data_IF_091110576878
#
_entry.id   IF_091110576878
#
_cell.length_a   1.000
_cell.length_b   1.000
_cell.length_c   1.000
_cell.angle_alpha   90.00
_cell.angle_beta   90.00
_cell.angle_gamma   90.00
#
_symmetry.space_group_name_H-M   'P 1'
#
loop_
_entity.id
_entity.type
_entity.pdbx_description
1 polymer ?
#
# COMPACT_ATOMS: atom_id res chain seq x y z
N UNK A 1 -5.53 27.92 27.20
CA UNK A 1 -3.91 27.57 26.49
C UNK A 1 -3.54 26.42 27.29
N UNK A 2 -3.38 25.50 26.19
CA UNK A 2 -3.08 24.06 25.84
C UNK A 2 -3.39 22.77 26.66
N UNK A 3 -4.31 21.98 26.53
CA UNK A 3 -4.84 20.49 27.13
C UNK A 3 -5.57 19.49 26.21
N UNK A 4 -5.23 18.70 25.57
CA UNK A 4 -5.23 17.50 25.18
C UNK A 4 -6.45 16.83 25.84
N UNK A 5 -7.61 15.57 26.04
CA UNK A 5 -7.80 14.45 26.19
C UNK A 5 -9.13 13.51 25.23
N UNK A 6 -8.69 12.57 25.04
CA UNK A 6 -9.10 11.65 24.53
C UNK A 6 -10.62 11.45 24.01
N UNK A 7 -10.55 10.81 22.81
CA UNK A 7 -11.77 9.89 22.39
C UNK A 7 -11.68 8.77 22.77
N UNK A 8 -13.20 8.80 23.72
CA UNK A 8 -14.08 7.49 23.88
C UNK A 8 -15.03 7.00 23.06
N UNK A 9 -14.66 5.94 21.80
CA UNK A 9 -15.71 5.48 20.98
C UNK A 9 -17.08 4.65 22.12
N UNK A 10 -17.93 5.37 22.44
CA UNK A 10 -19.03 4.45 22.89
C UNK A 10 -19.75 3.70 21.71
N UNK A 11 -19.28 2.31 22.82
CA UNK A 11 -19.69 0.85 22.55
C UNK A 11 -21.44 1.01 21.55
N UNK A 12 -21.86 0.94 20.90
CA UNK A 12 -23.86 1.09 20.97
C UNK A 12 -23.86 0.12 22.14
N UNK A 13 -25.34 0.62 22.98
CA UNK A 13 -25.96 -0.14 24.18
C UNK A 13 -26.12 -1.09 23.48
N UNK A 14 -25.48 -2.51 24.63
CA UNK A 14 -25.74 -4.11 24.02
C UNK A 14 -27.54 -4.14 23.99
N UNK A 15 -28.26 -4.04 22.71
CA UNK A 15 -29.61 -4.26 22.31
C UNK A 15 -30.09 -5.48 22.34
N UNK A 16 -29.88 -6.37 23.16
CA UNK A 16 -30.99 -7.67 23.76
C UNK A 16 -32.20 -7.37 22.89
N UNK A 17 -32.17 -8.64 21.89
CA UNK A 17 -33.23 -8.36 21.48
C UNK A 17 -33.87 -10.33 21.31
N UNK A 18 -35.31 -10.14 21.92
CA UNK A 18 -35.79 -11.30 22.00
C UNK A 18 -36.72 -11.77 20.96
N UNK A 19 -36.81 -12.82 20.37
CA UNK A 19 -37.42 -13.32 19.47
C UNK A 19 -38.66 -13.95 20.32
N UNK A 20 -40.48 -13.92 19.72
CA UNK A 20 -41.44 -14.59 20.33
C UNK A 20 -41.52 -15.59 18.88
N UNK A 21 -41.74 -16.64 19.47
CA UNK A 21 -42.22 -17.65 17.69
C UNK A 21 -43.55 -17.08 17.30
N UNK A 22 -44.71 -16.93 18.16
CA UNK A 22 -46.17 -17.03 17.73
C UNK A 22 -46.87 -15.78 17.27
N UNK A 23 -45.89 -14.87 16.92
CA UNK A 23 -46.41 -13.42 16.52
C UNK A 23 -45.24 -12.73 15.26
N UNK A 24 -44.28 -13.73 15.61
CA UNK A 24 -43.71 -12.37 14.10
C UNK A 24 -42.88 -11.30 14.08
N UNK A 25 -42.88 -11.04 15.59
CA UNK A 25 -42.43 -9.54 16.41
C UNK A 25 -41.21 -9.29 16.68
N UNK A 26 -40.52 -8.77 16.57
CA UNK A 26 -39.21 -8.51 17.26
C UNK A 26 -39.33 -7.07 18.16
N UNK A 27 -39.04 -7.63 20.04
CA UNK A 27 -39.69 -6.53 21.05
C UNK A 27 -37.80 -5.92 21.41
N UNK A 28 -37.61 -4.95 21.30
CA UNK A 28 -36.60 -4.21 21.94
C UNK A 28 -36.73 -3.65 23.17
N UNK A 29 -36.26 -3.60 24.44
CA UNK A 29 -36.22 -3.45 25.54
C UNK A 29 -35.12 -2.56 25.90
N UNK A 30 -35.49 -1.29 25.95
CA UNK A 30 -34.91 -0.24 26.30
C UNK A 30 -35.22 0.09 27.71
N UNK A 31 -34.30 0.53 28.56
CA UNK A 31 -33.99 0.81 30.02
C UNK A 31 -34.26 2.50 30.17
N UNK A 32 -35.81 2.69 30.81
CA UNK A 32 -36.00 4.05 31.07
C UNK A 32 -35.47 5.49 30.39
N UNK A 33 -36.17 6.07 30.15
CA UNK A 33 -36.08 7.81 29.71
C UNK A 33 -36.98 8.64 31.07
N UNK A 34 -35.74 9.25 32.18
CA UNK A 34 -36.77 10.06 33.05
C UNK A 34 -37.37 11.17 32.45
N UNK A 35 -38.68 11.20 32.93
CA UNK A 35 -39.09 12.31 32.57
C UNK A 35 -39.68 13.27 33.50
N UNK A 36 -39.20 14.63 34.20
CA UNK A 36 -39.31 15.47 35.32
C UNK A 36 -39.24 14.96 36.27
N UNK A 37 -39.30 15.67 37.88
CA UNK A 37 -38.76 15.39 39.15
C UNK A 37 -40.06 14.54 39.48
N UNK A 38 -40.14 13.16 38.93
CA UNK A 38 -41.10 12.66 40.07
C UNK A 38 -40.68 10.72 39.92
N UNK A 39 -40.96 10.21 40.47
CA UNK A 39 -40.15 8.99 40.80
C UNK A 39 -40.80 8.01 39.45
N UNK A 40 -39.37 6.72 38.96
CA UNK A 40 -39.55 6.49 37.88
C UNK A 40 -40.60 5.17 37.41
N UNK A 41 -40.91 5.65 36.66
CA UNK A 41 -42.18 4.96 35.68
C UNK A 41 -41.82 3.80 34.67
N UNK A 42 -41.78 3.09 34.42
CA UNK A 42 -41.59 1.89 33.76
C UNK A 42 -42.29 2.05 32.70
N UNK A 43 -41.96 2.86 31.68
CA UNK A 43 -43.24 2.66 30.81
C UNK A 43 -42.97 1.82 29.38
N UNK A 44 -43.82 0.82 29.22
CA UNK A 44 -43.38 -0.05 27.79
C UNK A 44 -44.15 0.77 26.98
N UNK A 45 -42.92 1.50 26.21
CA UNK A 45 -42.94 1.64 24.53
C UNK A 45 -42.95 1.10 23.52
N UNK A 46 -43.93 -0.02 23.09
CA UNK A 46 -43.56 -0.88 21.70
C UNK A 46 -43.43 -0.18 20.62
N UNK A 47 -42.04 0.29 19.88
CA UNK A 47 -42.31 0.53 18.59
C UNK A 47 -41.80 -0.58 17.77
N UNK A 48 -42.64 -0.65 16.76
CA UNK A 48 -43.28 -1.55 15.73
C UNK A 48 -41.83 -1.02 14.75
N UNK A 49 -41.03 -1.97 14.50
CA UNK A 49 -39.97 -1.70 13.49
C UNK A 49 -40.69 -2.40 12.24
N UNK A 50 -40.72 -1.85 10.85
CA UNK A 50 -41.16 -2.98 9.70
C UNK A 50 -39.57 -3.84 9.71
N UNK A 51 -40.02 -4.97 9.40
CA UNK A 51 -38.98 -5.90 9.19
C UNK A 51 -38.20 -5.59 8.25
N UNK A 52 -36.97 -5.84 8.01
CA UNK A 52 -35.78 -5.56 6.52
C UNK A 52 -36.48 -6.87 5.91
N UNK A 53 -36.71 -6.58 4.39
CA UNK A 53 -37.01 -7.50 3.94
C UNK A 53 -36.38 -8.64 3.35
N UNK A 54 -36.20 -10.30 3.48
CA UNK A 54 -35.82 -11.08 3.71
C UNK A 54 -34.22 -11.40 2.80
N UNK A 55 -34.56 -10.78 1.55
CA UNK A 55 -33.39 -10.94 0.66
C UNK A 55 -32.72 -9.94 1.10
N UNK A 56 -32.46 -9.09 2.28
CA UNK A 56 -31.48 -7.89 2.52
C UNK A 56 -30.44 -8.38 3.44
N UNK A 57 -30.86 -9.26 4.15
CA UNK A 57 -29.81 -10.63 4.69
C UNK A 57 -29.16 -11.83 4.27
N UNK A 58 -29.78 -12.22 3.21
CA UNK A 58 -29.31 -13.03 2.25
C UNK A 58 -27.91 -12.62 1.26
N UNK A 59 -27.63 -11.37 1.15
CA UNK A 59 -26.95 -10.96 -0.31
C UNK A 59 -25.99 -10.92 0.48
N UNK A 60 -25.39 -10.34 2.00
CA UNK A 60 -23.77 -10.77 2.42
C UNK A 60 -24.01 -11.87 3.09
N UNK A 61 -24.65 -12.67 3.29
CA UNK A 61 -24.27 -14.18 3.87
C UNK A 61 -23.41 -14.53 2.24
N UNK A 62 -24.41 -14.51 1.71
CA UNK A 62 -23.79 -14.98 0.25
C UNK A 62 -22.07 -14.61 -0.33
N UNK A 63 -22.21 -13.27 -0.52
CA UNK A 63 -20.73 -12.65 -0.41
C UNK A 63 -19.37 -13.26 0.15
N UNK A 64 -19.65 -13.81 1.27
CA UNK A 64 -18.95 -14.47 2.35
C UNK A 64 -18.18 -15.84 1.87
N UNK A 65 -19.31 -16.21 1.24
CA UNK A 65 -18.90 -17.90 0.60
C UNK A 65 -17.85 -18.11 -0.21
N UNK A 66 -16.58 -18.77 0.14
CA UNK A 66 -16.22 -19.07 -1.15
C UNK A 66 -15.96 -19.42 -2.26
N UNK A 67 -16.54 -20.22 -2.34
CA UNK A 67 -17.76 -20.53 -3.58
C UNK A 67 -18.09 -19.37 -4.70
N UNK A 68 -18.41 -18.47 -3.60
CA UNK A 68 -19.04 -17.27 -4.46
C UNK A 68 -18.04 -16.63 -5.33
N UNK A 69 -16.79 -16.47 -4.31
CA UNK A 69 -15.93 -15.75 -4.78
C UNK A 69 -14.57 -16.21 -5.97
N UNK A 70 -14.59 -17.55 -5.62
CA UNK A 70 -14.09 -18.47 -6.83
C UNK A 70 -14.98 -18.39 -7.99
N UNK A 71 -16.08 -18.32 -8.25
CA UNK A 71 -17.22 -17.88 -8.79
C UNK A 71 -16.80 -16.74 -9.43
N UNK A 72 -17.36 -15.49 -8.97
CA UNK A 72 -16.29 -14.13 -9.34
C UNK A 72 -15.13 -13.97 -9.94
N UNK A 73 -13.96 -14.98 -9.61
CA UNK A 73 -12.77 -15.20 -10.02
C UNK A 73 -12.58 -15.74 -11.58
N UNK A 74 -12.89 -16.51 -11.45
CA UNK A 74 -13.54 -17.49 -12.83
C UNK A 74 -14.16 -16.57 -13.75
N UNK A 75 -15.58 -16.17 -13.63
CA UNK A 75 -15.88 -15.16 -14.13
C UNK A 75 -15.29 -13.81 -14.85
N UNK A 76 -14.15 -13.36 -13.95
CA UNK A 76 -13.45 -12.43 -14.02
C UNK A 76 -12.03 -12.83 -14.86
N UNK A 77 -11.62 -13.74 -15.39
CA UNK A 77 -10.61 -14.17 -15.98
C UNK A 77 -11.01 -14.41 -16.79
N UNK A 78 -12.46 -14.83 -17.82
CA UNK A 78 -12.71 -15.68 -18.80
C UNK A 78 -13.00 -13.49 -19.50
N UNK A 79 -13.71 -12.71 -18.45
CA UNK A 79 -13.99 -10.98 -19.17
C UNK A 79 -12.63 -10.49 -19.61
N UNK A 80 -13.00 -10.11 -21.09
CA UNK A 80 -11.75 -9.45 -21.71
C UNK A 80 -11.59 -8.02 -20.86
N UNK A 81 -13.05 -7.25 -20.59
CA UNK A 81 -12.50 -6.08 -19.56
C UNK A 81 -11.55 -6.19 -18.40
N UNK A 82 -11.33 -6.88 -17.88
CA UNK A 82 -10.55 -7.39 -16.81
C UNK A 82 -9.70 -8.26 -17.57
N UNK A 83 -9.47 -9.01 -18.40
CA UNK A 83 -7.86 -9.70 -19.43
C UNK A 83 -6.99 -8.52 -19.56
N UNK A 84 -6.46 -8.52 -19.13
CA UNK A 84 -4.80 -7.93 -19.70
C UNK A 84 -3.66 -8.52 -19.11
N UNK A 85 -2.32 -8.60 -19.88
CA UNK A 85 -1.35 -8.83 -19.92
C UNK A 85 -0.17 -8.43 -18.69
N UNK A 86 0.74 -9.41 -18.24
CA UNK A 86 1.51 -8.82 -17.39
C UNK A 86 2.24 -7.61 -18.42
N UNK A 87 2.55 -7.42 -19.68
CA UNK A 87 3.00 -5.62 -20.21
C UNK A 87 2.37 -4.88 -19.98
N UNK A 88 1.38 -5.56 -19.40
CA UNK A 88 0.02 -3.89 -19.20
C UNK A 88 0.36 -2.96 -18.37
N UNK A 89 1.22 -3.57 -17.22
CA UNK A 89 1.42 -3.21 -16.19
C UNK A 89 2.99 -2.47 -15.64
N UNK A 90 2.70 -1.26 -15.03
CA UNK A 90 3.77 -0.46 -14.73
C UNK A 90 4.53 0.07 -16.57
N UNK A 91 3.59 0.15 -17.89
CA UNK A 91 4.32 0.15 -18.70
C UNK A 91 5.56 1.65 -19.17
N UNK A 92 4.86 2.97 -18.40
CA UNK A 92 5.47 4.01 -17.65
C UNK A 92 6.46 4.36 -17.19
N UNK A 93 7.75 3.97 -17.69
CA UNK A 93 9.01 4.06 -17.00
C UNK A 93 9.00 5.24 -15.98
N UNK A 94 8.59 6.54 -16.75
CA UNK A 94 8.58 7.76 -15.64
C UNK A 94 7.49 7.86 -15.04
N UNK A 95 6.70 7.02 -14.83
CA UNK A 95 5.71 6.99 -13.98
C UNK A 95 6.19 6.12 -12.67
N UNK A 96 6.46 6.97 -11.37
CA UNK A 96 6.50 6.53 -9.97
C UNK A 96 6.03 6.29 -9.23
N UNK A 97 5.25 5.14 -8.35
CA UNK A 97 4.39 5.05 -7.48
C UNK A 97 4.75 5.29 -6.16
N UNK A 98 4.15 5.85 -5.87
CA UNK A 98 4.52 6.17 -4.17
C UNK A 98 3.33 6.21 -3.12
N UNK A 99 3.45 5.73 -1.67
CA UNK A 99 2.39 5.73 -0.98
C UNK A 99 1.38 6.94 -0.72
N UNK A 100 1.68 8.39 -1.91
CA UNK A 100 1.22 9.30 -1.50
C UNK A 100 0.38 9.81 -2.58
N UNK A 101 0.62 9.10 -3.94
CA UNK A 101 0.13 8.90 -5.60
C UNK A 101 1.31 9.03 -6.15
N UNK A 102 0.88 9.00 -7.65
CA UNK A 102 1.66 8.91 -8.63
C UNK A 102 2.65 10.08 -9.10
N UNK A 103 3.72 10.14 -9.21
CA UNK A 103 4.75 11.20 -9.62
C UNK A 103 5.07 10.67 -11.01
N UNK A 104 5.31 11.77 -12.10
CA UNK A 104 5.57 11.84 -13.20
C UNK A 104 7.13 12.58 -13.20
N UNK A 105 8.02 11.53 -12.96
CA UNK A 105 9.41 11.85 -12.89
C UNK A 105 9.80 12.81 -14.42
N UNK A 106 8.93 13.17 -15.39
CA UNK A 106 9.46 14.05 -16.38
C UNK A 106 9.49 15.66 -15.98
N UNK A 107 8.42 15.78 -15.05
CA UNK A 107 7.90 16.94 -14.77
C UNK A 107 8.13 17.25 -12.87
N UNK A 108 8.48 15.88 -12.48
CA UNK A 108 8.92 15.75 -11.02
C UNK A 108 7.62 16.11 -10.33
N UNK A 109 6.51 16.44 -10.85
CA UNK A 109 4.87 16.64 -10.25
C UNK A 109 4.33 15.29 -9.77
N UNK A 110 3.47 15.25 -8.42
CA UNK A 110 3.25 14.11 -8.13
C UNK A 110 1.84 14.66 -7.96
N UNK A 111 0.64 13.40 -8.55
CA UNK A 111 -0.62 13.57 -8.39
C UNK A 111 -1.14 12.24 -7.79
N UNK A 112 -3.19 12.72 -7.65
CA UNK A 112 -3.29 11.17 -7.13
C UNK A 112 -2.88 9.97 -7.82
N UNK A 113 -3.26 8.97 -7.15
CA UNK A 113 -2.96 7.63 -7.66
C UNK A 113 -3.84 7.38 -8.66
N UNK A 114 -4.02 7.37 -10.23
CA UNK A 114 -4.79 6.50 -10.93
C UNK A 114 -4.95 5.38 -11.54
N UNK A 115 -5.91 4.05 -11.65
CA UNK A 115 -5.71 2.96 -11.75
C UNK A 115 -5.78 2.43 -12.92
N UNK A 116 -5.72 3.78 -14.04
CA UNK A 116 -5.39 3.66 -15.85
C UNK A 116 -3.88 4.03 -15.70
N UNK A 117 -2.95 4.08 -14.90
CA UNK A 117 -1.84 3.66 -14.83
C UNK A 117 -1.23 2.51 -14.91
N UNK A 118 -1.96 1.59 -14.18
CA UNK A 118 -1.53 0.23 -13.71
C UNK A 118 -0.24 0.42 -13.19
N UNK A 119 -0.19 0.68 -12.63
CA UNK A 119 1.07 1.09 -11.23
C UNK A 119 0.99 -0.50 -10.39
N UNK A 120 2.19 -1.14 -10.24
CA UNK A 120 1.91 -2.11 -9.27
C UNK A 120 2.64 -1.81 -8.03
N UNK A 121 3.94 -0.91 -8.42
CA UNK A 121 4.67 -0.86 -7.93
C UNK A 121 5.07 0.11 -6.70
N UNK A 122 5.29 0.58 -5.48
CA UNK A 122 4.94 1.64 -4.44
C UNK A 122 6.57 2.19 -4.03
N UNK A 123 6.98 3.22 -3.93
CA UNK A 123 8.11 3.61 -3.47
C UNK A 123 7.68 4.00 -1.75
N UNK A 124 8.91 3.56 -0.85
CA UNK A 124 8.88 3.27 0.74
C UNK A 124 8.60 4.84 0.99
N UNK A 125 8.71 5.94 0.00
CA UNK A 125 8.26 7.42 0.79
C UNK A 125 7.85 8.20 -0.77
N UNK A 126 7.30 9.06 -0.40
CA UNK A 126 6.93 10.34 -1.55
C UNK A 126 7.86 11.33 -1.11
N UNK A 127 7.91 12.17 -2.67
CA UNK A 127 8.54 13.27 -2.48
C UNK A 127 8.23 14.73 -1.59
N UNK A 128 9.58 15.15 -0.67
CA UNK A 128 8.97 15.85 -0.20
C UNK A 128 9.12 17.32 -1.01
N UNK A 129 8.06 18.04 -0.13
CA UNK A 129 7.76 19.45 -0.67
C UNK A 129 9.41 20.57 -1.16
N UNK A 130 10.14 20.18 0.47
CA UNK A 130 11.49 20.83 0.60
C UNK A 130 12.46 19.44 1.04
N UNK A 131 13.10 19.39 0.09
CA UNK A 131 14.15 18.45 0.68
C UNK A 131 15.51 19.24 0.87
N UNK A 132 15.47 19.44 2.63
CA UNK A 132 16.69 19.38 2.79
C UNK A 132 17.76 18.54 3.39
N UNK A 133 17.01 17.13 3.49
CA UNK A 133 18.19 15.86 4.13
C UNK A 133 19.13 16.21 4.44
N UNK A 134 19.92 17.12 5.91
CA UNK A 134 20.94 17.70 5.66
C UNK A 134 22.04 16.09 6.67
N UNK A 135 21.16 15.10 7.12
CA UNK A 135 21.86 13.83 7.67
C UNK A 135 22.80 13.12 6.43
N UNK A 136 21.52 13.20 5.26
CA UNK A 136 22.01 12.72 4.28
C UNK A 136 22.66 13.40 3.05
N UNK A 137 22.92 14.69 3.16
CA UNK A 137 24.05 15.54 2.43
C UNK A 137 25.37 15.55 3.20
N UNK A 138 25.43 15.50 4.68
CA UNK A 138 26.70 15.45 5.52
C UNK A 138 27.28 14.10 5.23
N UNK A 139 26.11 12.43 5.18
CA UNK A 139 26.43 11.18 5.25
C UNK A 139 27.31 11.39 3.60
N UNK A 140 26.90 11.88 2.40
CA UNK A 140 27.55 11.88 1.26
C UNK A 140 28.80 12.78 0.83
N UNK A 141 29.01 13.98 1.95
CA UNK A 141 30.09 14.81 2.13
C UNK A 141 31.26 13.54 2.64
N UNK A 142 30.79 13.19 3.48
CA UNK A 142 31.93 12.79 4.52
C UNK A 142 32.71 11.06 4.32
N UNK A 143 31.41 10.62 3.24
CA UNK A 143 31.72 9.51 2.64
C UNK A 143 32.73 9.36 1.51
N UNK A 144 32.06 10.53 0.35
CA UNK A 144 33.35 10.69 -0.66
C UNK A 144 34.19 11.46 -0.57
N UNK A 145 34.43 11.87 0.70
CA UNK A 145 35.75 12.65 1.22
C UNK A 145 35.42 13.98 0.46
N UNK A 146 34.60 14.58 0.16
CA UNK A 146 34.06 15.75 -0.23
C UNK A 146 34.11 16.18 -1.55
N UNK A 147 34.58 15.17 -2.66
CA UNK A 147 34.30 14.78 -3.73
C UNK A 147 33.05 15.39 -4.84
N UNK A 148 32.78 16.12 -5.12
CA UNK A 148 31.94 17.00 -5.20
C UNK A 148 31.48 16.22 -6.67
N UNK A 149 32.36 15.68 -7.62
CA UNK A 149 31.86 14.67 -9.04
C UNK A 149 31.55 13.61 -8.55
N UNK A 150 32.14 12.78 -7.67
CA UNK A 150 31.76 11.46 -7.33
C UNK A 150 30.25 11.37 -6.28
N UNK A 151 29.72 12.51 -5.58
CA UNK A 151 28.29 13.28 -5.03
C UNK A 151 27.68 13.64 -6.17
N UNK A 152 28.23 13.54 -7.32
CA UNK A 152 26.99 14.31 -8.30
C UNK A 152 26.80 12.84 -9.00
N UNK A 153 27.70 11.94 -9.64
CA UNK A 153 27.53 10.69 -9.75
C UNK A 153 26.32 10.15 -8.83
N UNK A 154 26.80 9.61 -7.98
CA UNK A 154 25.58 9.11 -7.16
C UNK A 154 24.10 9.88 -7.13
N UNK A 155 24.11 10.62 -7.14
CA UNK A 155 22.99 11.66 -7.07
C UNK A 155 22.11 11.18 -8.61
N UNK A 156 22.81 11.29 -9.58
CA UNK A 156 22.49 10.97 -10.80
C UNK A 156 22.14 9.54 -10.96
N UNK A 157 22.87 8.81 -10.81
CA UNK A 157 22.61 7.00 -10.49
C UNK A 157 21.56 6.82 -9.74
N UNK A 158 21.37 7.44 -8.30
CA UNK A 158 20.27 6.88 -7.55
C UNK A 158 18.70 8.05 -8.35
N UNK A 159 18.66 8.91 -8.88
CA UNK A 159 17.94 9.66 -10.13
C UNK A 159 18.11 8.64 -11.12
N UNK A 160 18.59 8.02 -11.95
CA UNK A 160 18.26 7.18 -13.15
C UNK A 160 18.10 5.97 -12.86
N UNK A 161 18.12 5.40 -11.18
CA UNK A 161 17.16 4.13 -10.53
C UNK A 161 15.87 4.42 -9.79
N UNK A 162 15.40 6.01 -9.91
CA UNK A 162 13.86 6.01 -10.28
C UNK A 162 12.76 5.70 -11.48
N UNK A 163 13.67 5.88 -12.30
CA UNK A 163 13.27 5.44 -13.80
C UNK A 163 13.51 3.80 -13.95
N UNK A 164 11.88 3.83 -14.61
CA UNK A 164 12.04 2.16 -15.18
C UNK A 164 12.72 2.28 -16.81
N UNK A 165 14.25 3.00 -16.65
CA UNK A 165 14.80 2.83 -18.17
C UNK A 165 15.82 2.05 -17.70
N UNK A 166 16.32 1.26 -18.91
CA UNK A 166 17.45 0.13 -19.10
C UNK A 166 18.45 0.86 -20.20
N UNK A 167 18.41 1.98 -20.81
CA UNK A 167 18.77 2.42 -21.82
C UNK A 167 20.80 2.44 -21.99
N UNK A 168 20.91 2.94 -20.48
CA UNK A 168 22.21 2.88 -20.34
C UNK A 168 23.17 1.34 -20.17
N UNK A 169 22.23 0.73 -20.09
CA UNK A 169 22.78 -1.15 -19.62
C UNK A 169 24.27 -1.09 -18.89
N UNK A 170 23.70 -0.32 -17.61
CA UNK A 170 25.49 -0.22 -16.96
C UNK A 170 25.05 -0.85 -15.50
N UNK A 171 26.35 -1.17 -15.10
CA UNK A 171 26.29 -2.00 -13.57
C UNK A 171 27.08 -1.38 -12.88
N UNK A 172 27.00 -0.62 -12.00
CA UNK A 172 27.64 0.51 -10.94
C UNK A 172 28.33 -0.76 -9.92
N UNK A 173 29.61 -1.18 -9.51
CA UNK A 173 30.21 -1.02 -8.73
C UNK A 173 30.71 -0.50 -7.17
N UNK A 174 30.06 -0.68 -5.95
CA UNK A 174 30.06 0.26 -4.95
C UNK A 174 31.40 -0.36 -4.09
N UNK A 175 32.96 -0.17 -4.87
CA UNK A 175 33.80 -1.11 -4.04
C UNK A 175 34.47 0.09 -2.84
N UNK A 176 35.20 -0.45 -2.13
CA UNK A 176 36.50 0.05 -1.46
C UNK A 176 36.84 -0.51 0.06
N UNK A 177 37.71 -0.11 1.02
CA UNK A 177 37.42 -0.84 2.25
C UNK A 177 36.31 -1.10 2.68
N UNK A 178 36.45 -1.59 4.09
CA UNK A 178 35.10 -1.59 4.62
C UNK A 178 34.93 -0.33 6.06
N UNK A 179 33.65 -0.54 6.43
CA UNK A 179 34.11 1.04 7.68
C UNK A 179 33.05 1.92 6.32
N UNK A 180 33.29 2.43 4.83
CA UNK A 180 33.15 3.73 4.40
C UNK A 180 31.30 3.94 4.00
N UNK A 181 30.53 3.11 4.23
CA UNK A 181 29.15 3.50 4.66
C UNK A 181 28.39 3.05 3.24
N UNK A 182 29.32 2.33 2.53
CA UNK A 182 28.41 1.56 1.11
C UNK A 182 27.20 0.92 1.50
N UNK A 183 27.29 0.46 2.26
CA UNK A 183 25.65 -0.73 2.88
C UNK A 183 25.26 0.23 3.71
N UNK A 184 25.75 1.67 4.02
CA UNK A 184 24.10 2.43 4.32
C UNK A 184 23.75 3.16 2.81
N UNK A 185 24.84 3.83 2.37
CA UNK A 185 24.05 4.27 0.97
C UNK A 185 23.04 3.56 0.18
N UNK A 186 23.57 2.30 -0.02
CA UNK A 186 22.68 0.86 -0.52
C UNK A 186 21.16 0.66 -0.02
N UNK A 187 21.60 0.76 1.70
CA UNK A 187 20.71 0.29 2.22
C UNK A 187 19.14 1.22 2.07
N UNK A 188 19.77 2.75 2.18
CA UNK A 188 19.01 3.96 2.16
C UNK A 188 18.71 4.11 0.51
N UNK A 189 18.99 3.73 0.00
CA UNK A 189 18.55 3.43 -1.26
C UNK A 189 17.39 2.21 -2.07
N UNK A 190 17.67 1.74 -0.98
CA UNK A 190 17.05 0.33 -1.36
C UNK A 190 15.59 0.73 -0.29
N UNK A 191 15.85 1.11 1.01
CA UNK A 191 14.56 1.85 1.51
C UNK A 191 13.41 2.77 1.01
N UNK A 192 14.72 3.32 0.08
CA UNK A 192 13.67 4.35 -0.40
C UNK A 192 12.71 3.83 -1.66
N UNK A 193 13.36 3.16 -2.66
CA UNK A 193 12.69 2.45 -3.63
C UNK A 193 11.77 1.49 -3.00
N UNK A 194 12.13 0.71 -1.74
CA UNK A 194 10.80 -0.31 -1.38
C UNK A 194 10.83 -1.80 -2.43
N UNK A 195 9.52 -1.21 -3.22
CA UNK A 195 8.92 -2.56 -4.18
C UNK A 195 9.76 -2.44 -5.61
N UNK A 196 10.63 -1.45 -5.85
CA UNK A 196 11.03 -0.54 -6.86
C UNK A 196 12.67 -1.58 -6.71
N UNK A 197 13.14 -1.79 -5.59
CA UNK A 197 14.49 -2.44 -5.79
C UNK A 197 14.54 -3.90 -5.08
N UNK A 198 15.36 -5.07 -5.78
CA UNK A 198 15.47 -6.17 -5.10
C UNK A 198 16.91 -6.31 -4.93
N UNK A 199 17.64 -7.28 -4.16
CA UNK A 199 18.98 -8.03 -4.35
C UNK A 199 18.78 -9.22 -4.94
N UNK A 200 19.65 -9.25 -5.99
CA UNK A 200 19.78 -10.14 -6.45
C UNK A 200 21.38 -11.11 -6.16
N UNK A 201 20.99 -12.48 -5.82
CA UNK A 201 23.00 -12.94 -5.75
C UNK A 201 23.26 -13.42 -6.96
N UNK A 202 24.73 -13.23 -6.74
CA UNK A 202 25.48 -12.70 -7.70
C UNK A 202 26.13 -14.22 -9.02
N UNK A 203 25.49 -15.29 -8.28
CA UNK A 203 25.25 -16.47 -9.65
C UNK A 203 23.45 -16.22 -10.20
N UNK A 204 22.97 -15.29 -10.20
CA UNK A 204 21.98 -14.77 -10.85
C UNK A 204 22.36 -14.58 -12.49
N UNK A 205 23.78 -13.60 -12.53
CA UNK A 205 24.19 -12.87 -13.49
C UNK A 205 25.51 -13.53 -14.03
N UNK A 206 26.04 -14.59 -13.58
CA UNK A 206 27.25 -15.39 -13.80
C UNK A 206 26.86 -16.67 -14.37
N UNK A 207 27.33 -16.98 -15.87
CA UNK A 207 26.86 -17.65 -16.53
C UNK A 207 27.26 -18.98 -15.97
N UNK A 208 26.19 -19.79 -15.96
CA UNK A 208 26.24 -21.10 -15.30
C UNK A 208 25.41 -21.74 -16.59
N UNK A 209 25.88 -23.46 -16.34
CA UNK A 209 25.39 -24.49 -17.79
C UNK A 209 24.18 -25.10 -17.11
N UNK A 210 24.07 -24.69 -16.07
CA UNK A 210 22.55 -25.26 -15.37
C UNK A 210 21.49 -23.98 -15.84
N UNK A 211 20.12 -24.72 -15.93
CA UNK A 211 18.69 -24.21 -15.85
C UNK A 211 18.60 -23.42 -14.68
N UNK A 212 18.14 -22.37 -14.75
CA UNK A 212 18.19 -21.43 -13.41
C UNK A 212 16.75 -21.39 -13.31
N UNK A 213 16.25 -21.19 -11.91
CA UNK A 213 15.07 -21.00 -11.45
C UNK A 213 14.22 -19.85 -12.29
N UNK A 214 13.05 -20.08 -12.59
CA UNK A 214 12.30 -18.76 -13.07
C UNK A 214 12.03 -18.37 -12.30
N UNK A 215 11.80 -18.67 -11.24
CA UNK A 215 11.52 -17.83 -10.22
C UNK A 215 12.63 -16.50 -9.71
N UNK A 216 13.90 -16.46 -10.13
CA UNK A 216 14.45 -15.12 -9.72
C UNK A 216 14.56 -14.61 -10.94
N UNK A 217 14.41 -14.65 -12.07
CA UNK A 217 13.95 -13.82 -13.01
C UNK A 217 12.53 -13.49 -13.11
N UNK A 218 11.52 -13.90 -12.45
CA UNK A 218 10.28 -13.44 -12.09
C UNK A 218 10.24 -12.18 -11.41
N UNK A 219 11.16 -12.46 -9.98
CA UNK A 219 11.40 -11.26 -8.96
C UNK A 219 12.27 -10.23 -9.85
N UNK A 220 12.78 -10.18 -10.77
CA UNK A 220 13.28 -8.85 -11.28
C UNK A 220 12.61 -8.10 -11.47
N UNK A 221 11.39 -8.41 -12.32
CA UNK A 221 10.52 -7.75 -13.07
C UNK A 221 9.94 -6.06 -11.83
N UNK A 222 10.20 -5.10 -12.73
CA UNK A 222 9.40 -4.20 -12.12
C UNK A 222 10.71 -3.71 -11.72
N UNK A 223 11.54 -4.20 -10.90
CA UNK A 223 12.81 -3.65 -10.10
C UNK A 223 13.38 -2.39 -11.29
N UNK A 224 14.03 -1.26 -10.03
CA UNK A 224 14.88 -0.92 -10.80
C UNK A 224 15.82 -0.16 -10.53
N UNK A 225 16.14 -0.97 -9.29
CA UNK A 225 17.53 -1.48 -8.59
C UNK A 225 18.00 -2.59 -7.93
N UNK A 226 18.63 -3.39 -8.25
CA UNK A 226 19.38 -4.70 -8.09
C UNK A 226 20.44 -5.00 -7.85
#
# INVERSE_FOLDING_TARGET
MVHRIHRHRRRPPDRRLCHSPQAGTWVALSLARKITNGPWRLTRSASIFPQPYPWELTVPALIYKTDFAGGVERFCRSDRTFAVTSADWDRDALLLGTAEGSVDLRTGNLRAANPADRITNVAGVAPAPVAKCPLWLAFLDQTTGSDTQLIRFLQQWCGYCLTGDTREHALVFVYGPGGNGKSVFLNTVTGILADYATVAAMDTFAASPTDRHPTDLAMLRGARLV
#
